data_IF_715934274211
#
_entry.id   IF_715934274211
#
_cell.length_a   1.000
_cell.length_b   1.000
_cell.length_c   1.000
_cell.angle_alpha   90.00
_cell.angle_beta   90.00
_cell.angle_gamma   90.00
#
_symmetry.space_group_name_H-M   'P 1'
#
loop_
_entity.id
_entity.type
_entity.pdbx_description
1 polymer ?
#
# COMPACT_ATOMS: atom_id res chain seq x y z
N UNK A 1 -6.43 23.51 -2.94
CA UNK A 1 -5.82 23.43 -1.79
C UNK A 1 -5.08 22.58 -1.54
N UNK A 2 -3.40 22.54 -1.02
CA UNK A 2 -2.38 21.42 -0.85
C UNK A 2 -3.34 20.74 0.21
N UNK A 3 -3.75 21.69 1.28
CA UNK A 3 -3.97 20.89 2.16
C UNK A 3 -5.56 19.62 1.87
N UNK A 4 -6.37 19.74 1.40
CA UNK A 4 -6.76 19.05 0.87
C UNK A 4 -6.53 18.02 0.07
N UNK A 5 -5.52 18.12 -0.83
CA UNK A 5 -5.21 16.84 -1.72
C UNK A 5 -4.55 15.76 -0.67
N UNK A 6 -3.81 16.78 0.69
CA UNK A 6 -3.07 15.89 0.99
C UNK A 6 -4.38 14.67 1.82
N UNK A 7 -5.29 15.17 2.43
CA UNK A 7 -6.38 14.88 3.02
C UNK A 7 -7.16 13.45 2.28
N UNK A 8 -7.52 14.08 0.73
CA UNK A 8 -7.96 13.21 0.51
C UNK A 8 -7.05 11.84 -0.36
N UNK A 9 -5.71 12.08 -0.47
CA UNK A 9 -4.32 11.13 -0.70
C UNK A 9 -4.80 9.82 0.29
N UNK A 10 -4.99 10.85 1.96
CA UNK A 10 -4.63 9.83 3.12
C UNK A 10 -5.96 9.14 2.96
N UNK A 11 -7.11 9.57 2.64
CA UNK A 11 -8.24 9.23 2.62
C UNK A 11 -8.57 7.84 1.65
N UNK A 12 -7.54 8.33 0.44
CA UNK A 12 -7.48 7.59 -0.76
C UNK A 12 -6.80 6.03 0.03
N UNK A 13 -6.16 6.08 0.46
CA UNK A 13 -5.14 5.16 0.91
C UNK A 13 -5.75 4.21 1.74
N UNK A 14 -6.76 4.67 3.02
CA UNK A 14 -7.53 4.03 3.56
C UNK A 14 -8.56 3.24 3.11
N UNK A 15 -9.35 3.99 2.31
CA UNK A 15 -10.33 3.13 0.62
C UNK A 15 -9.33 2.27 0.42
N UNK A 16 -8.01 2.09 -0.14
CA UNK A 16 -7.70 1.23 -1.01
C UNK A 16 -7.36 0.03 0.37
N UNK A 17 -6.66 -0.29 1.22
CA UNK A 17 -6.56 -1.24 2.33
C UNK A 17 -8.39 -1.52 2.90
N UNK A 18 -9.20 -0.50 2.76
CA UNK A 18 -10.13 -1.74 3.08
C UNK A 18 -10.59 -2.35 2.02
N UNK A 19 -10.49 -2.17 0.81
CA UNK A 19 -10.59 -3.09 -0.51
C UNK A 19 -9.98 -4.09 -0.34
N UNK A 20 -8.99 -4.29 0.18
CA UNK A 20 -7.74 -4.79 0.21
C UNK A 20 -8.48 -5.79 1.84
N UNK A 21 -9.19 -6.18 2.32
CA UNK A 21 -9.80 -6.50 3.17
C UNK A 21 -9.31 -5.51 4.51
N UNK A 22 -8.85 -4.77 4.84
CA UNK A 22 -8.73 -4.30 6.23
C UNK A 22 -10.22 -3.56 6.42
N UNK A 23 -10.49 -4.12 8.05
CA UNK A 23 -11.58 -3.25 8.54
C UNK A 23 -11.80 -2.27 9.70
N UNK A 24 -10.40 -1.62 9.98
CA UNK A 24 -10.36 -0.75 10.86
C UNK A 24 -9.69 0.44 10.08
N UNK A 25 -9.09 1.66 11.59
CA UNK A 25 -8.60 2.45 11.11
C UNK A 25 -7.24 2.27 9.91
N UNK A 26 -6.82 3.36 9.37
CA UNK A 26 -4.89 3.58 8.41
C UNK A 26 -4.31 2.88 9.57
N UNK A 27 -4.25 2.98 10.66
CA UNK A 27 -3.18 2.53 11.59
C UNK A 27 -3.28 1.05 11.93
N UNK A 28 -4.54 0.42 12.26
CA UNK A 28 -4.72 -0.86 12.62
C UNK A 28 -4.70 -1.34 11.20
N UNK A 29 -5.00 -1.19 10.08
CA UNK A 29 -4.63 -1.85 8.84
C UNK A 29 -3.21 -2.03 8.54
N UNK A 30 -2.08 -0.81 8.92
CA UNK A 30 -0.84 -0.72 8.13
C UNK A 30 -0.30 -1.81 9.76
N UNK A 31 -0.51 -2.30 11.03
CA UNK A 31 -0.29 -3.38 11.48
C UNK A 31 -0.68 -4.44 10.86
N UNK A 32 -1.89 -4.65 10.47
CA UNK A 32 -2.32 -6.00 10.16
C UNK A 32 -1.36 -6.55 8.79
N UNK A 33 -1.30 -5.38 8.04
CA UNK A 33 -0.66 -5.70 6.69
C UNK A 33 0.70 -6.47 7.11
N UNK A 34 1.36 -5.57 8.32
CA UNK A 34 2.70 -5.75 8.69
C UNK A 34 2.82 -7.48 9.66
N UNK A 35 1.78 -7.64 9.99
CA UNK A 35 1.47 -8.86 10.79
C UNK A 35 1.75 -9.85 9.70
N UNK A 36 0.73 -9.70 8.15
CA UNK A 36 0.55 -10.62 7.41
C UNK A 36 2.15 -10.43 6.01
N UNK A 37 3.00 -9.96 6.68
CA UNK A 37 4.41 -9.97 5.98
C UNK A 37 4.76 -8.89 5.14
N UNK A 38 4.02 -7.60 5.19
CA UNK A 38 4.07 -6.38 4.70
C UNK A 38 5.52 -6.30 4.16
N UNK A 39 6.11 -5.23 3.27
CA UNK A 39 7.63 -5.16 2.97
C UNK A 39 7.84 -3.76 3.77
N UNK A 40 9.02 -3.38 4.49
CA UNK A 40 8.88 -2.43 6.25
C UNK A 40 9.36 -0.95 5.07
N UNK A 41 9.33 -1.37 3.79
CA UNK A 41 9.61 0.08 2.61
C UNK A 41 8.21 0.83 2.70
N UNK A 42 7.11 -0.27 2.31
CA UNK A 42 5.62 -0.12 1.83
C UNK A 42 5.28 0.42 3.40
N UNK A 43 5.46 -0.27 4.20
CA UNK A 43 4.76 0.08 5.73
C UNK A 43 5.54 1.59 5.68
N UNK A 44 6.67 2.06 5.93
CA UNK A 44 7.18 3.42 5.56
C UNK A 44 6.81 4.39 4.85
N UNK A 45 6.42 3.96 3.71
CA UNK A 45 5.39 4.53 2.62
C UNK A 45 3.77 5.23 3.57
N UNK A 46 3.31 4.11 3.60
CA UNK A 46 1.94 3.93 4.57
C UNK A 46 2.39 4.93 5.54
N UNK A 47 2.64 5.05 6.59
CA UNK A 47 3.23 5.67 7.48
C UNK A 47 3.42 7.02 7.24
N UNK A 48 4.13 7.48 6.48
CA UNK A 48 4.26 9.29 5.84
C UNK A 48 2.98 9.79 5.45
N UNK A 49 2.36 8.77 4.57
CA UNK A 49 1.02 9.12 4.21
C UNK A 49 0.02 9.52 5.19
N UNK A 50 0.12 8.52 6.16
CA UNK A 50 -0.60 8.66 7.42
C UNK A 50 -0.77 9.75 8.21
N UNK A 51 1.07 10.04 8.29
CA UNK A 51 1.26 11.36 9.36
C UNK A 51 1.30 12.39 8.60
N UNK A 52 1.43 12.70 7.15
CA UNK A 52 1.72 14.34 6.97
C UNK A 52 -0.13 14.26 5.97
N UNK A 53 -0.80 13.55 5.63
CA UNK A 53 -2.21 13.38 5.58
C UNK A 53 -3.05 14.01 6.98
N UNK A 54 -2.60 13.55 8.14
CA UNK A 54 -3.47 14.17 9.39
C UNK A 54 -2.92 15.55 9.59
N UNK A 55 -1.33 15.49 9.40
CA UNK A 55 -1.24 16.79 9.63
C UNK A 55 -1.76 18.22 8.56
N UNK A 56 -1.73 18.02 7.70
CA UNK A 56 -2.42 18.94 6.74
C UNK A 56 -3.71 19.49 7.47
N UNK A 57 -4.25 18.91 7.83
CA UNK A 57 -5.66 19.26 8.10
C UNK A 57 -5.50 20.12 9.51
N UNK A 58 -4.82 20.16 10.59
CA UNK A 58 -4.69 20.59 12.01
C UNK A 58 -4.66 22.15 11.87
N UNK A 59 -5.32 23.12 12.27
CA UNK A 59 -5.19 24.39 12.16
C UNK A 59 -3.72 24.81 13.36
N UNK A 60 -2.92 25.86 12.94
CA UNK A 60 -1.92 25.92 13.08
C UNK A 60 -0.01 25.69 12.87
N UNK A 61 0.16 25.34 12.16
CA UNK A 61 0.61 24.34 11.24
C UNK A 61 1.30 25.03 9.89
N UNK A 62 1.14 26.11 9.46
CA UNK A 62 1.22 26.48 8.15
C UNK A 62 2.92 26.49 7.75
N UNK A 63 3.12 25.53 7.08
CA UNK A 63 4.57 25.26 6.30
C UNK A 63 4.25 26.13 4.95
N UNK A 64 5.50 26.38 4.76
CA UNK A 64 5.47 26.98 3.11
C UNK A 64 5.74 26.08 1.71
N UNK A 65 5.93 24.57 2.69
CA UNK A 65 6.12 23.52 1.60
C UNK A 65 4.79 22.14 1.06
N UNK A 66 3.68 22.72 1.69
CA UNK A 66 2.78 21.83 1.60
C UNK A 66 2.47 21.55 0.06
N UNK A 67 2.78 21.97 -0.92
CA UNK A 67 2.72 21.39 -2.90
C UNK A 67 3.59 21.00 -2.73
N UNK A 68 5.08 20.76 -2.34
CA UNK A 68 6.28 19.54 -2.09
C UNK A 68 5.48 18.52 -1.45
N UNK A 69 4.90 18.65 -0.34
CA UNK A 69 4.74 17.51 0.26
C UNK A 69 3.45 16.86 -0.61
N UNK A 70 2.66 17.47 -1.56
CA UNK A 70 1.34 16.93 -1.89
C UNK A 70 2.07 15.70 -3.10
N UNK A 71 3.13 16.24 -3.63
CA UNK A 71 3.62 15.68 -4.96
C UNK A 71 4.17 14.19 -4.51
N UNK A 72 4.88 14.57 -3.22
CA UNK A 72 5.76 13.50 -2.75
C UNK A 72 4.40 12.58 -2.59
N UNK A 73 3.75 12.57 -1.93
CA UNK A 73 2.30 11.59 -1.02
C UNK A 73 1.52 11.22 -2.90
N UNK A 74 1.46 11.94 -3.95
CA UNK A 74 1.13 11.12 -5.19
C UNK A 74 2.21 9.98 -5.21
N UNK A 75 3.81 9.93 -5.29
CA UNK A 75 4.51 9.52 -5.80
C UNK A 75 4.95 8.47 -4.89
N UNK A 76 4.11 8.49 -3.46
CA UNK A 76 4.16 7.32 -2.48
C UNK A 76 2.79 6.74 -2.47
N UNK A 77 1.88 7.10 -3.19
CA UNK A 77 0.37 6.17 -3.39
C UNK A 77 0.73 5.14 -4.59
N UNK A 78 1.62 5.93 -5.60
CA UNK A 78 1.80 5.09 -6.45
C UNK A 78 2.89 4.11 -5.97
N UNK A 79 3.76 4.39 -5.63
CA UNK A 79 4.38 3.00 -4.93
C UNK A 79 3.52 1.99 -4.11
N UNK A 80 2.70 2.56 -3.29
CA UNK A 80 2.00 1.70 -2.85
C UNK A 80 1.00 1.20 -3.25
N UNK A 81 0.07 1.45 -4.38
CA UNK A 81 -0.78 1.06 -5.51
C UNK A 81 0.39 -0.37 -6.11
N UNK A 82 1.28 0.11 -6.81
CA UNK A 82 2.12 -0.79 -7.15
C UNK A 82 2.34 -2.24 -6.61
N UNK A 83 3.18 -1.92 -5.40
CA UNK A 83 3.36 -2.95 -4.77
C UNK A 83 1.81 -4.12 -4.01
N UNK A 84 1.00 -3.81 -4.05
CA UNK A 84 -0.09 -4.11 -3.08
C UNK A 84 -1.71 -4.57 -4.49
N UNK A 85 -0.92 -4.44 -5.75
CA UNK A 85 -2.07 -4.47 -6.53
C UNK A 85 -1.43 -5.20 -7.65
N UNK A 86 -1.24 -4.11 -8.45
CA UNK A 86 -0.20 -4.06 -9.59
C UNK A 86 0.72 -5.75 -9.97
N UNK A 87 2.06 -5.12 -9.27
CA UNK A 87 3.01 -6.28 -8.57
C UNK A 87 2.06 -7.68 -8.46
N UNK A 88 1.78 -7.74 -7.28
CA UNK A 88 0.63 -9.33 -7.34
C UNK A 88 0.50 -9.80 -8.32
N UNK A 89 -0.78 -9.14 -8.76
CA UNK A 89 -1.73 -9.19 -10.31
C UNK A 89 -0.29 -9.89 -11.26
N UNK A 90 0.68 -8.66 -11.77
CA UNK A 90 1.63 -9.42 -13.08
C UNK A 90 1.99 -10.72 -12.13
N UNK A 91 2.55 -10.44 -11.12
CA UNK A 91 3.47 -11.83 -11.04
C UNK A 91 2.18 -13.01 -11.10
N UNK A 92 1.25 -13.08 -10.56
CA UNK A 92 0.10 -13.81 -10.63
C UNK A 92 -0.25 -14.42 -12.04
N UNK A 93 -0.54 -13.32 -13.15
CA UNK A 93 -0.65 -13.47 -14.49
C UNK A 93 0.53 -13.98 -15.61
N UNK A 94 1.38 -13.83 -15.10
CA UNK A 94 2.87 -14.36 -15.73
C UNK A 94 3.04 -15.69 -15.02
N UNK A 95 2.93 -15.88 -13.88
CA UNK A 95 2.90 -17.31 -13.01
C UNK A 95 2.00 -18.68 -13.92
N UNK A 96 0.48 -17.97 -14.05
CA UNK A 96 -0.81 -18.95 -14.27
C UNK A 96 -0.48 -18.99 -16.38
N UNK A 97 0.82 -18.06 -16.52
CA UNK A 97 0.80 -18.50 -17.73
C UNK A 97 2.20 -20.13 -17.93
N UNK A 98 2.01 -20.03 -17.03
CA UNK A 98 3.55 -21.43 -17.35
C UNK A 98 2.69 -22.73 -17.87
N UNK A 99 3.38 -23.84 -18.02
CA UNK A 99 2.49 -25.23 -18.43
C UNK A 99 1.98 -25.79 -17.34
N UNK A 100 1.16 -26.68 -17.42
CA UNK A 100 0.43 -27.43 -16.33
C UNK A 100 1.17 -28.25 -16.01
N UNK A 101 1.92 -28.81 -16.56
CA UNK A 101 2.97 -29.63 -15.84
C UNK A 101 3.76 -29.21 -15.09
N UNK A 102 4.75 -27.97 -15.67
CA UNK A 102 5.25 -27.32 -14.54
C UNK A 102 4.67 -26.61 -13.27
N UNK A 103 3.92 -26.40 -13.32
CA UNK A 103 2.68 -26.03 -12.13
C UNK A 103 2.22 -27.53 -11.09
N UNK A 104 1.99 -28.30 -11.80
CA UNK A 104 2.14 -29.94 -10.76
C UNK A 104 2.89 -29.86 -10.55
N UNK A 105 4.29 -30.05 -10.77
CA UNK A 105 5.44 -30.12 -10.29
C UNK A 105 5.87 -29.07 -8.92
N UNK A 106 5.78 -28.31 -9.56
CA UNK A 106 5.66 -27.01 -8.06
C UNK A 106 5.08 -27.41 -6.92
N UNK A 107 3.74 -27.96 -7.63
CA UNK A 107 2.61 -28.26 -5.83
C UNK A 107 3.28 -29.86 -5.30
N UNK A 108 3.71 -30.62 -6.03
CA UNK A 108 4.37 -32.01 -5.86
C UNK A 108 5.33 -31.74 -5.17
N UNK A 109 6.22 -30.61 -5.38
CA UNK A 109 7.69 -30.00 -4.46
C UNK A 109 7.12 -29.64 -3.06
N UNK A 110 5.89 -28.55 -3.25
CA UNK A 110 5.52 -28.05 -1.84
C UNK A 110 4.91 -28.57 -0.90
N UNK A 111 4.13 -29.67 -1.67
CA UNK A 111 3.22 -30.77 -0.83
C UNK A 111 4.36 -31.49 0.13
N UNK A 112 5.64 -31.76 -0.60
CA UNK A 112 6.78 -32.81 0.40
C UNK A 112 7.67 -31.56 1.43
N UNK A 113 7.08 -30.66 1.44
CA UNK A 113 7.64 -30.07 2.39
C UNK A 113 7.12 -29.68 4.48
N UNK A 114 5.66 -30.55 4.17
CA UNK A 114 4.98 -30.93 5.62
C UNK A 114 5.73 -31.94 6.65
#
# INVERSE_FOLDING_TARGET
SPRAACALLRLAIEMLLKQLGGTGNLNENIKNLVEKGLNPKIQQSLDIVRVTGNNAIHPGKIDSSETANVRVLFDLVNVIAESLITQPNRIQEIYSSLPEGSKEAIEKRDEKAE
#
